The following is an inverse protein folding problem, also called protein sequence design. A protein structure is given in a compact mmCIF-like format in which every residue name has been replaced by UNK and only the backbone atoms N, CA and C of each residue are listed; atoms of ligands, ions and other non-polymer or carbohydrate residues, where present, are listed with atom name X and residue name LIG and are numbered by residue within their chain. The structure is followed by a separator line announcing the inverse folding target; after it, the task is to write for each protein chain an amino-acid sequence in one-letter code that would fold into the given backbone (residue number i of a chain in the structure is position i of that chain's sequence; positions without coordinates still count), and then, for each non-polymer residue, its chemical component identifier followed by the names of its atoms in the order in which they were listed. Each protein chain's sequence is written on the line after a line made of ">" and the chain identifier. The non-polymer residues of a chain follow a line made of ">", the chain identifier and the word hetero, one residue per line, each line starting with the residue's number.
data_IF_642503997539
#
_entry.id   IF_642503997539
#
_cell.length_a   1.000
_cell.length_b   1.000
_cell.length_c   1.000
_cell.angle_alpha   90.00
_cell.angle_beta   90.00
_cell.angle_gamma   90.00
#
_symmetry.space_group_name_H-M   'P 1'
#
loop_
_entity.id
_entity.type
_entity.pdbx_description
1 polymer ?
#
# COMPACT_ATOMS: atom_id res chain seq x y z
N UNK A 1 -16.70 6.63 16.91
CA UNK A 1 -16.12 7.70 16.44
C UNK A 1 -15.02 8.53 17.49
N UNK A 2 -15.23 9.16 18.09
CA UNK A 2 -14.43 10.00 19.16
C UNK A 2 -12.79 9.57 19.38
N UNK A 3 -13.35 8.27 20.22
CA UNK A 3 -12.03 7.41 20.53
C UNK A 3 -11.10 7.18 19.76
N UNK A 4 -11.74 6.75 18.21
CA UNK A 4 -10.63 6.17 17.05
C UNK A 4 -10.27 7.70 16.49
N UNK A 5 -10.89 8.79 16.59
CA UNK A 5 -10.09 9.99 16.10
C UNK A 5 -9.04 10.39 16.99
N UNK A 6 -9.11 10.04 18.31
CA UNK A 6 -8.04 11.01 19.36
C UNK A 6 -7.04 9.77 19.20
N UNK A 7 -7.58 8.33 19.30
CA UNK A 7 -6.02 7.65 18.60
C UNK A 7 -5.32 7.94 17.46
N UNK A 8 -6.09 8.28 16.06
CA UNK A 8 -5.69 8.67 14.90
C UNK A 8 -4.50 10.03 14.67
N UNK A 9 -5.32 11.01 15.48
CA UNK A 9 -4.33 12.39 16.36
C UNK A 9 -3.25 11.74 16.88
N UNK A 10 -2.77 10.88 18.05
CA UNK A 10 -1.82 10.66 18.66
C UNK A 10 -0.67 10.14 17.51
N UNK A 11 -1.61 8.91 16.72
CA UNK A 11 -0.64 8.55 15.33
C UNK A 11 -0.17 9.28 14.73
N UNK A 12 -1.12 10.75 14.59
CA UNK A 12 -0.09 11.42 13.31
C UNK A 12 0.84 12.77 13.81
N UNK A 13 0.45 12.51 15.19
CA UNK A 13 1.57 13.48 15.99
C UNK A 13 2.93 12.92 16.30
N UNK A 14 3.12 11.38 16.46
CA UNK A 14 4.51 10.87 16.67
C UNK A 14 4.99 10.70 15.21
N UNK A 15 4.02 10.30 14.11
CA UNK A 15 4.67 10.63 12.82
C UNK A 15 5.10 12.03 12.36
N UNK A 16 4.25 13.11 12.71
CA UNK A 16 5.04 14.35 12.29
C UNK A 16 6.00 14.74 13.60
N UNK A 17 5.97 14.37 14.52
CA UNK A 17 6.90 14.40 15.53
C UNK A 17 8.61 14.04 15.03
N UNK A 18 8.76 12.72 14.91
CA UNK A 18 9.25 11.33 14.15
C UNK A 18 9.79 12.47 13.23
N UNK A 19 9.01 12.53 12.07
CA UNK A 19 9.79 13.47 10.63
C UNK A 19 10.66 14.73 10.51
N UNK A 20 10.00 15.46 11.84
CA UNK A 20 11.07 16.40 12.00
C UNK A 20 12.23 16.50 12.67
N UNK A 21 13.47 15.19 12.52
CA UNK A 21 14.00 15.31 13.26
C UNK A 21 14.47 15.35 14.60
N UNK A 22 13.76 15.93 15.74
CA UNK A 22 14.34 16.78 16.39
C UNK A 22 14.48 15.22 18.00
N UNK A 23 13.68 14.41 18.03
CA UNK A 23 14.17 13.08 19.07
C UNK A 23 14.16 11.93 17.81
N UNK A 24 14.17 12.10 16.78
CA UNK A 24 14.49 10.82 16.00
C UNK A 24 15.63 9.38 16.05
N UNK A 25 15.18 8.51 16.42
CA UNK A 25 16.61 7.52 16.87
C UNK A 25 16.26 6.33 16.14
N UNK A 26 14.97 6.15 15.33
CA UNK A 26 14.05 5.67 14.62
C UNK A 26 14.39 5.26 13.29
N UNK A 27 14.53 5.86 12.68
CA UNK A 27 14.71 6.44 11.07
C UNK A 27 15.95 6.43 10.43
N UNK A 28 16.20 6.18 9.82
CA UNK A 28 18.03 6.26 9.09
C UNK A 28 17.72 7.44 7.86
N UNK A 29 17.80 8.35 7.53
CA UNK A 29 17.94 10.06 7.34
C UNK A 29 17.20 9.93 5.97
N UNK A 30 16.83 9.24 4.93
CA UNK A 30 15.67 9.53 4.23
C UNK A 30 14.67 9.77 4.56
N UNK A 31 13.85 10.78 5.16
CA UNK A 31 13.01 11.33 5.88
C UNK A 31 12.03 11.49 4.85
N UNK A 32 11.98 11.60 3.19
CA UNK A 32 10.94 11.40 2.28
C UNK A 32 10.52 10.16 2.36
N UNK A 33 11.24 8.92 1.96
CA UNK A 33 10.37 8.22 1.94
C UNK A 33 9.19 7.12 2.99
N UNK A 34 9.95 7.38 4.30
CA UNK A 34 9.75 7.00 5.39
C UNK A 34 8.02 7.62 6.20
N UNK A 35 7.84 9.12 5.18
CA UNK A 35 7.01 9.97 5.22
C UNK A 35 5.89 9.26 4.66
N UNK A 36 5.76 8.75 3.45
CA UNK A 36 4.52 8.31 2.25
C UNK A 36 4.61 6.93 2.96
N UNK A 37 5.78 6.30 3.26
CA UNK A 37 5.29 4.88 4.31
C UNK A 37 4.79 4.98 5.58
N UNK A 38 4.96 6.17 6.20
CA UNK A 38 4.16 5.94 7.26
C UNK A 38 2.66 6.23 7.28
N UNK A 39 2.47 7.56 6.06
CA UNK A 39 1.23 7.51 5.99
C UNK A 39 0.10 6.37 5.46
N UNK A 40 0.80 5.73 4.10
CA UNK A 40 0.28 4.08 3.86
C UNK A 40 -0.13 3.51 5.36
N UNK A 41 0.91 3.33 5.74
CA UNK A 41 0.62 2.35 7.76
C UNK A 41 -0.02 2.73 8.48
N UNK A 42 -0.14 4.31 7.98
CA UNK A 42 -1.70 5.35 9.22
C UNK A 42 -2.81 4.83 8.28
N UNK A 43 -3.07 4.82 7.09
CA UNK A 43 -4.30 4.87 6.50
C UNK A 43 -4.82 3.24 6.97
N UNK A 44 -3.81 2.26 6.79
CA UNK A 44 -3.90 0.69 6.65
C UNK A 44 -4.81 0.82 8.42
N UNK A 45 -4.29 1.09 9.21
CA UNK A 45 -4.21 1.05 10.38
C UNK A 45 -5.54 1.56 10.50
N UNK A 46 -6.05 2.76 9.93
CA UNK A 46 -7.54 3.45 10.13
C UNK A 46 -8.30 2.46 9.80
N UNK A 47 -8.33 2.29 8.29
CA UNK A 47 -9.34 1.20 7.84
C UNK A 47 -9.46 -0.29 8.62
N UNK A 48 -8.21 -0.98 8.79
CA UNK A 48 -8.53 -2.17 9.62
C UNK A 48 -9.16 -1.80 10.50
N UNK A 49 -8.82 -0.60 11.39
CA UNK A 49 -9.97 -0.34 12.82
C UNK A 49 -11.48 0.13 12.47
N UNK A 50 -12.05 0.41 11.19
CA UNK A 50 -13.04 0.94 10.41
C UNK A 50 -13.84 -0.45 10.34
N UNK A 51 -12.69 -1.36 9.80
CA UNK A 51 -13.77 -2.82 9.59
C UNK A 51 -13.81 -3.51 10.77
N UNK A 52 -12.86 -3.55 11.77
CA UNK A 52 -12.67 -4.45 12.40
C UNK A 52 -13.76 -4.02 13.76
N UNK A 53 -14.18 -2.72 13.79
CA UNK A 53 -15.26 -2.21 14.46
C UNK A 53 -16.21 -2.14 13.99
N UNK A 54 -16.63 -2.61 12.87
CA UNK A 54 -17.75 -3.07 12.09
C UNK A 54 -18.87 -1.22 11.89
N UNK A 55 -18.07 -0.53 11.87
CA UNK A 55 -18.46 0.91 12.06
C UNK A 55 -19.69 0.84 10.43
N UNK A 56 -20.30 1.54 10.95
CA UNK A 56 -21.59 1.76 9.44
C UNK A 56 -21.00 3.31 8.86
N UNK A 57 -21.69 3.70 7.66
CA UNK A 57 -21.66 5.09 7.01
C UNK A 57 -21.77 6.23 7.77
N UNK A 58 -22.21 6.10 8.42
CA UNK A 58 -22.76 7.58 9.25
C UNK A 58 -21.00 7.73 10.31
N UNK A 59 -20.94 6.86 10.98
CA UNK A 59 -19.75 6.66 11.92
C UNK A 59 -18.44 7.08 10.87
N UNK A 60 -18.32 6.37 9.43
CA UNK A 60 -17.52 6.81 9.01
C UNK A 60 -17.08 8.09 8.12
N UNK A 61 -18.52 8.11 7.76
CA UNK A 61 -18.56 9.73 7.51
C UNK A 61 -17.84 10.79 8.77
N UNK A 62 -18.75 10.20 9.47
CA UNK A 62 -18.04 11.04 11.28
C UNK A 62 -16.57 11.16 11.88
N UNK A 63 -16.25 9.66 11.32
CA UNK A 63 -14.43 10.25 10.83
C UNK A 63 -13.55 11.25 9.98
N UNK A 64 -13.83 10.65 9.14
CA UNK A 64 -13.55 11.77 7.81
C UNK A 64 -13.89 13.51 7.93
N UNK A 65 -14.92 13.53 8.69
CA UNK A 65 -15.43 15.39 8.89
C UNK A 65 -14.64 15.56 10.25
N UNK A 66 -14.63 14.50 11.03
CA UNK A 66 -13.89 14.72 12.23
C UNK A 66 -12.12 15.13 11.77
N UNK A 67 -11.57 14.56 10.93
CA UNK A 67 -10.16 14.45 10.76
C UNK A 67 -10.65 16.05 9.95
N UNK A 68 -11.09 16.14 8.62
CA UNK A 68 -10.75 17.63 8.20
C UNK A 68 -10.99 18.70 8.74
N UNK A 69 -12.02 18.60 10.01
CA UNK A 69 -12.32 19.70 11.04
C UNK A 69 -11.28 20.07 12.11
N UNK A 70 -10.82 19.07 12.20
CA UNK A 70 -10.49 18.84 13.87
C UNK A 70 -8.97 18.64 13.61
N UNK A 71 -8.57 17.60 12.56
CA UNK A 71 -6.78 17.34 13.16
C UNK A 71 -6.09 17.63 11.75
N UNK A 72 -6.23 18.20 10.26
CA UNK A 72 -5.97 18.57 9.06
C UNK A 72 -5.51 19.84 8.85
N UNK A 73 -4.40 20.07 9.10
CA UNK A 73 -3.74 21.60 9.33
C UNK A 73 -3.66 21.27 11.13
N UNK A 74 -4.09 21.33 11.76
CA UNK A 74 -4.23 21.56 13.26
C UNK A 74 -3.36 20.95 14.38
N UNK A 75 -2.34 19.69 13.45
CA UNK A 75 -0.99 19.34 14.91
C UNK A 75 -0.24 20.29 14.79
N UNK A 76 0.12 20.85 15.97
CA UNK A 76 1.07 22.10 16.06
C UNK A 76 2.51 21.24 15.99
N UNK A 77 3.05 22.26 15.76
CA UNK A 77 5.07 22.13 15.80
C UNK A 77 5.41 21.62 14.41
N UNK A 78 4.09 20.81 13.54
CA UNK A 78 4.70 20.26 12.36
C UNK A 78 4.21 20.85 10.84
N UNK A 79 5.29 20.88 10.05
CA UNK A 79 5.12 20.96 8.41
C UNK A 79 3.36 21.07 7.97
N UNK A 80 3.22 21.38 6.86
CA UNK A 80 2.13 20.85 6.25
C UNK A 80 1.66 19.47 6.27
N UNK A 81 0.29 18.95 6.48
CA UNK A 81 -0.05 17.66 6.41
C UNK A 81 0.76 16.24 5.56
N UNK A 82 1.47 15.82 5.58
CA UNK A 82 1.93 15.24 5.23
C UNK A 82 0.91 13.61 4.57
N UNK A 83 0.43 13.48 5.87
CA UNK A 83 -0.98 12.17 5.68
C UNK A 83 -2.59 12.83 5.23
N UNK A 84 -3.18 12.63 4.06
CA UNK A 84 -4.30 12.88 3.40
C UNK A 84 -5.35 11.89 3.83
N UNK A 85 -6.36 12.10 3.99
CA UNK A 85 -7.53 11.17 4.80
C UNK A 85 -8.62 11.57 3.84
N UNK A 86 -8.90 10.84 2.49
CA UNK A 86 -10.15 11.12 1.37
C UNK A 86 -11.54 10.46 2.38
N UNK A 87 -12.75 11.05 1.89
CA UNK A 87 -14.13 10.62 2.19
C UNK A 87 -14.13 9.13 1.91
N UNK A 88 -14.19 7.91 2.15
CA UNK A 88 -14.32 6.53 0.85
C UNK A 88 -15.59 6.07 1.78
N UNK A 89 -16.05 5.15 1.02
CA UNK A 89 -17.34 4.62 1.58
C UNK A 89 -16.59 3.52 2.28
N UNK A 90 -17.39 2.20 2.94
CA UNK A 90 -17.24 1.17 3.91
C UNK A 90 -16.45 0.14 2.46
N UNK A 91 -17.23 0.02 1.57
CA UNK A 91 -16.76 -1.52 0.50
C UNK A 91 -15.53 -0.67 0.02
N UNK A 92 -15.03 0.69 -0.33
CA UNK A 92 -13.93 1.37 -0.58
C UNK A 92 -12.71 1.00 -0.08
N UNK A 93 -13.19 1.34 1.64
CA UNK A 93 -12.47 0.98 2.53
C UNK A 93 -11.64 -0.17 2.86
N UNK A 94 -12.38 -1.37 2.85
CA UNK A 94 -12.30 -2.64 2.58
C UNK A 94 -11.07 -2.88 1.62
N UNK A 95 -11.75 -2.68 0.56
CA UNK A 95 -10.40 -3.03 -0.63
C UNK A 95 -9.30 -1.76 -0.55
N UNK A 96 -9.23 -0.99 -0.09
CA UNK A 96 -7.86 -0.39 0.20
C UNK A 96 -7.32 -0.42 1.23
N UNK A 97 -7.84 -1.29 2.58
CA UNK A 97 -7.12 -2.02 3.47
C UNK A 97 -6.65 -3.20 3.10
N UNK A 98 -7.21 -3.97 1.86
CA UNK A 98 -6.05 -5.06 1.50
C UNK A 98 -5.09 -4.92 0.42
N UNK A 99 -5.82 -3.92 -0.57
CA UNK A 99 -4.47 -3.30 -0.77
C UNK A 99 -3.27 -3.19 -0.27
N UNK A 100 -3.31 -2.14 0.80
CA UNK A 100 -2.44 -1.49 1.53
C UNK A 100 -1.44 -2.15 2.53
N UNK A 101 -2.30 -3.61 3.09
CA UNK A 101 -1.71 -5.12 3.24
C UNK A 101 -0.51 -5.30 2.89
N UNK A 102 -0.59 -5.41 1.25
CA UNK A 102 0.64 -5.91 0.25
C UNK A 102 1.38 -4.94 1.00
N UNK A 103 1.88 -4.28 1.06
CA UNK A 103 2.87 -3.17 1.45
C UNK A 103 3.59 -3.75 2.86
N UNK A 104 2.66 -3.45 3.98
CA UNK A 104 3.21 -3.79 5.27
C UNK A 104 3.82 -5.37 4.73
N UNK A 105 3.26 -6.21 4.05
CA UNK A 105 3.27 -7.87 3.60
C UNK A 105 4.91 -7.96 3.16
N UNK A 106 5.50 -6.53 2.26
CA UNK A 106 6.43 -6.49 1.80
C UNK A 106 7.41 -6.02 2.76
N UNK A 107 7.20 -5.36 3.34
CA UNK A 107 8.45 -4.02 4.71
C UNK A 107 8.45 -5.38 5.60
N UNK A 108 7.57 -6.37 6.09
CA UNK A 108 8.07 -7.49 7.02
C UNK A 108 8.98 -8.38 6.23
N UNK A 109 8.57 -8.86 5.13
CA UNK A 109 9.70 -9.67 4.75
C UNK A 109 11.11 -9.59 3.95
N UNK A 110 11.65 -8.32 4.12
CA UNK A 110 12.26 -7.51 3.41
C UNK A 110 13.60 -7.72 5.09
N UNK A 111 13.00 -7.36 6.14
CA UNK A 111 13.03 -6.62 7.64
C UNK A 111 13.54 -8.40 7.92
N UNK A 112 12.97 -9.26 8.24
CA UNK A 112 12.58 -10.32 8.95
C UNK A 112 12.05 -11.56 8.09
N UNK A 113 13.66 -12.37 7.85
CA UNK A 113 13.69 -13.53 6.45
C UNK A 113 13.59 -14.80 7.45
N UNK A 114 13.38 -14.70 9.34
CA UNK A 114 14.04 -16.30 9.26
C UNK A 114 12.47 -16.69 10.03
N UNK A 115 11.61 -16.21 9.87
CA UNK A 115 10.06 -16.60 10.46
C UNK A 115 8.38 -16.81 9.79
N UNK A 116 8.67 -17.70 8.81
CA UNK A 116 7.87 -18.22 8.40
C UNK A 116 7.45 -19.38 8.94
N UNK A 117 7.08 -19.17 10.21
CA UNK A 117 6.52 -20.61 11.35
C UNK A 117 4.63 -20.12 11.07
N UNK A 118 3.83 -21.42 11.30
CA UNK A 118 2.36 -22.08 11.34
C UNK A 118 1.61 -20.30 11.15
N UNK A 119 1.46 -19.26 10.69
CA UNK A 119 0.70 -18.08 10.78
C UNK A 119 0.71 -17.73 9.02
N UNK A 120 2.06 -18.33 8.39
CA UNK A 120 2.32 -18.13 7.31
C UNK A 120 1.07 -18.57 5.90
N UNK A 121 -0.25 -19.60 6.37
CA UNK A 121 -1.13 -19.29 5.42
C UNK A 121 -1.89 -18.22 5.36
N UNK A 122 -2.34 -17.93 6.86
CA UNK A 122 -3.33 -16.65 7.01
C UNK A 122 -2.55 -14.97 6.12
N UNK A 123 -0.96 -15.39 5.92
CA UNK A 123 -0.30 -14.11 5.43
C UNK A 123 -0.45 -14.27 4.11
N UNK A 124 -0.56 -15.77 3.87
CA UNK A 124 -0.82 -15.60 2.48
C UNK A 124 -2.11 -15.63 1.79
N UNK A 125 -2.98 -15.87 2.70
CA UNK A 125 -4.84 -15.33 2.22
C UNK A 125 -4.68 -14.05 2.03
N UNK A 126 -4.05 -12.69 2.69
CA UNK A 126 -4.22 -11.43 3.01
C UNK A 126 -3.83 -11.16 1.78
N UNK A 127 -2.05 -11.87 1.42
CA UNK A 127 -1.49 -11.00 0.29
C UNK A 127 -2.12 -11.29 -0.91
N UNK A 128 -2.75 -12.83 -1.07
CA UNK A 128 -3.67 -12.89 -2.96
C UNK A 128 -4.79 -12.04 -2.59
N UNK A 129 -5.91 -11.85 -1.44
CA UNK A 129 -6.92 -10.83 -1.60
C UNK A 129 -6.27 -9.67 -2.06
N UNK A 130 -4.98 -9.08 -1.54
CA UNK A 130 -4.36 -7.72 -1.50
C UNK A 130 -4.29 -7.79 -3.28
N UNK A 131 -3.56 -8.69 -3.41
CA UNK A 131 -3.14 -8.67 -5.10
C UNK A 131 -4.56 -8.91 -6.27
N UNK A 132 -5.01 -9.40 -5.91
CA UNK A 132 -6.45 -9.37 -6.60
C UNK A 132 -6.52 -8.32 -6.34
N UNK A 133 -7.36 -7.80 -5.78
CA UNK A 133 -7.55 -5.98 -5.18
C UNK A 133 -7.04 -5.17 -6.17
N UNK A 134 -5.55 -4.73 -6.04
CA UNK A 134 -4.59 -4.47 -6.40
C UNK A 134 -4.65 -4.35 -7.90
N UNK A 135 -4.51 -5.93 -8.91
CA UNK A 135 -4.77 -5.74 -10.23
C UNK A 135 -6.46 -5.12 -10.71
N UNK A 136 -7.64 -5.59 -10.13
CA UNK A 136 -8.33 -4.62 -10.29
C UNK A 136 -8.72 -3.48 -10.19
N UNK A 137 -7.80 -2.68 -9.23
CA UNK A 137 -7.75 -1.48 -9.16
C UNK A 137 -6.79 -0.78 -10.32
N UNK A 138 -6.07 -1.35 -10.90
CA UNK A 138 -5.36 -1.13 -12.30
C UNK A 138 -6.43 -1.29 -13.06
N UNK A 139 -7.08 -1.78 -13.58
CA UNK A 139 -7.63 -1.93 -14.22
C UNK A 139 -8.61 -0.81 -14.43
N UNK A 140 -9.68 -0.90 -13.68
CA UNK A 140 -10.57 0.46 -12.97
C UNK A 140 -9.97 1.59 -13.00
N UNK A 141 -8.73 1.70 -12.63
CA UNK A 141 -8.67 3.51 -11.95
C UNK A 141 -7.21 3.92 -12.76
N UNK A 142 -6.61 3.28 -13.16
CA UNK A 142 -5.18 3.29 -14.07
C UNK A 142 -5.32 3.55 -15.78
N UNK A 143 -6.15 2.51 -16.14
CA UNK A 143 -6.15 2.32 -17.85
C UNK A 143 -7.61 2.67 -17.66
N UNK A 144 -8.89 2.92 -17.24
CA UNK A 144 -10.24 3.19 -17.18
C UNK A 144 -9.96 4.97 -17.15
N UNK A 145 -9.14 5.21 -16.45
CA UNK A 145 -8.75 6.89 -15.83
C UNK A 145 -10.03 7.30 -14.83
N UNK A 146 -10.89 6.45 -14.28
CA UNK A 146 -11.99 6.57 -12.95
C UNK A 146 -11.29 7.81 -12.24
N UNK A 147 -11.90 8.85 -12.06
CA UNK A 147 -11.66 9.99 -11.09
C UNK A 147 -12.27 10.18 -9.84
N UNK A 148 -12.86 8.68 -9.22
CA UNK A 148 -13.51 8.44 -8.36
C UNK A 148 -12.28 8.45 -6.95
N UNK A 149 -12.85 9.38 -5.85
CA UNK A 149 -11.69 8.95 -4.88
C UNK A 149 -11.11 7.85 -4.07
N UNK A 150 -12.17 6.90 -4.78
CA UNK A 150 -10.89 5.49 -4.45
C UNK A 150 -9.93 5.47 -5.53
N UNK A 151 -10.35 5.91 -6.80
CA UNK A 151 -8.99 6.12 -7.63
C UNK A 151 -7.78 6.72 -7.07
N UNK A 152 -8.05 8.08 -6.69
CA UNK A 152 -6.72 8.96 -6.01
C UNK A 152 -6.27 8.21 -5.10
N UNK A 153 -6.64 7.37 -3.88
CA UNK A 153 -6.40 6.80 -3.13
C UNK A 153 -5.49 5.76 -3.22
N UNK A 154 -5.57 5.10 -4.35
CA UNK A 154 -5.17 4.04 -5.09
C UNK A 154 -4.26 4.57 -5.90
N UNK A 155 -4.28 5.54 -6.41
CA UNK A 155 -3.02 5.96 -7.77
C UNK A 155 -1.89 6.60 -6.74
N UNK A 156 -2.17 7.32 -5.38
CA UNK A 156 -1.01 7.58 -4.61
C UNK A 156 -0.33 6.79 -4.22
N UNK A 157 -1.05 5.16 -3.83
CA UNK A 157 -0.19 4.02 -3.63
C UNK A 157 0.45 3.20 -4.58
N UNK A 158 -0.15 3.66 -5.96
CA UNK A 158 0.29 3.22 -7.36
C UNK A 158 1.95 3.43 -7.64
N UNK A 159 1.55 5.05 -7.11
CA UNK A 159 2.90 6.09 -7.14
C UNK A 159 3.98 5.51 -6.46
N UNK A 160 3.76 5.69 -5.31
CA UNK A 160 4.84 4.92 -4.32
C UNK A 160 4.99 3.75 -4.79
N UNK A 161 4.56 3.17 -4.95
CA UNK A 161 5.21 1.33 -5.60
C UNK A 161 5.90 1.32 -7.05
N UNK A 162 5.64 2.62 -7.65
CA UNK A 162 6.86 3.11 -9.11
C UNK A 162 8.17 3.65 -8.59
N UNK A 163 7.89 4.37 -7.29
CA UNK A 163 9.24 4.72 -7.03
C UNK A 163 10.41 3.98 -6.44
N UNK A 164 11.23 3.70 -6.94
CA UNK A 164 12.44 2.55 -6.45
C UNK A 164 13.06 2.73 -5.08
N UNK A 165 12.08 2.06 -4.44
CA UNK A 165 12.14 1.93 -2.88
C UNK A 165 12.99 0.59 -2.79
N UNK A 166 14.08 0.29 -1.40
CA UNK A 166 15.04 -0.84 -1.27
C UNK A 166 13.66 -1.56 -0.63
N UNK A 167 12.55 -1.59 0.35
CA UNK A 167 12.04 -2.29 0.92
C UNK A 167 10.10 -2.55 0.37
N UNK A 168 9.89 -1.71 -0.48
CA UNK A 168 8.22 -2.07 -1.45
C UNK A 168 7.96 -3.37 -1.78
N UNK A 169 9.04 -4.11 -2.21
CA UNK A 169 8.84 -5.82 -2.19
C UNK A 169 8.28 -5.91 -3.67
N UNK A 170 7.79 -4.98 -4.46
CA UNK A 170 7.17 -4.58 -5.85
C UNK A 170 8.10 -3.65 -6.37
N UNK A 171 8.20 -3.69 -7.67
CA UNK A 171 8.63 -2.48 -8.62
C UNK A 171 7.50 -2.33 -9.31
N UNK A 172 6.90 -1.09 -10.17
CA UNK A 172 6.73 -1.13 -11.16
C UNK A 172 6.82 -0.09 -11.82
N UNK A 173 6.68 -0.54 -13.27
CA UNK A 173 7.37 -0.21 -14.46
C UNK A 173 6.60 0.03 -15.71
N UNK A 174 6.43 0.97 -16.57
CA UNK A 174 6.07 1.69 -17.57
C UNK A 174 6.82 1.02 -18.68
N UNK A 175 8.10 0.29 -18.88
CA UNK A 175 8.38 -0.44 -19.71
C UNK A 175 9.09 -1.51 -19.21
N UNK A 176 9.43 -2.27 -20.51
CA UNK A 176 9.46 -3.88 -20.04
C UNK A 176 11.32 -3.27 -20.02
N UNK A 177 11.69 -3.18 -18.39
CA UNK A 177 12.83 -3.51 -17.66
C UNK A 177 13.68 -4.91 -17.99
N UNK A 178 13.88 -5.46 -19.17
CA UNK A 178 14.87 -6.31 -19.48
C UNK A 178 16.04 -6.29 -18.17
N UNK A 179 15.39 -6.80 -16.92
CA UNK A 179 16.77 -7.19 -16.40
C UNK A 179 18.16 -6.76 -16.06
N UNK A 180 18.07 -5.16 -16.53
CA UNK A 180 19.71 -4.29 -16.37
C UNK A 180 19.38 -3.46 -15.08
N UNK A 181 19.21 -4.37 -14.10
CA UNK A 181 20.49 -3.91 -12.45
C UNK A 181 19.85 -4.59 -11.20
N UNK A 182 21.02 -5.79 -11.04
CA UNK A 182 21.48 -6.00 -9.92
C UNK A 182 20.07 -6.58 -9.23
N UNK A 183 21.07 -8.17 -9.17
CA UNK A 183 20.00 -9.10 -8.70
C UNK A 183 18.99 -10.09 -9.03
N UNK A 184 18.89 -11.35 -8.87
CA UNK A 184 17.96 -12.71 -9.01
C UNK A 184 16.97 -12.07 -8.16
N UNK A 185 15.96 -12.72 -8.77
CA UNK A 185 14.56 -13.05 -7.80
C UNK A 185 13.40 -11.72 -8.51
N UNK A 186 13.57 -11.56 -9.58
CA UNK A 186 12.57 -10.57 -9.78
C UNK A 186 11.27 -11.27 -10.87
N UNK A 187 10.04 -11.36 -10.43
CA UNK A 187 9.03 -11.85 -11.47
C UNK A 187 8.04 -11.16 -11.54
N UNK A 188 7.47 -11.18 -13.12
CA UNK A 188 6.59 -10.58 -13.87
C UNK A 188 4.97 -10.89 -12.96
N UNK A 189 4.45 -9.91 -12.54
CA UNK A 189 3.20 -10.64 -11.97
C UNK A 189 1.69 -10.07 -12.76
N UNK A 190 2.18 -8.85 -13.78
CA UNK A 190 1.47 -8.08 -14.04
C UNK A 190 1.88 -7.34 -15.14
N UNK A 191 1.16 -7.86 -16.91
CA UNK A 191 1.38 -6.98 -17.97
C UNK A 191 0.62 -6.70 -18.35
N UNK A 192 -0.18 -4.85 -18.74
CA UNK A 192 -1.06 -4.70 -19.32
C UNK A 192 -0.60 -3.84 -20.41
N UNK A 193 -0.49 -3.95 -22.10
CA UNK A 193 -0.07 -3.00 -22.83
C UNK A 193 -1.51 -2.28 -23.87
N UNK A 194 -1.73 -1.67 -22.71
CA UNK A 194 -2.66 -0.46 -23.13
C UNK A 194 -2.11 0.85 -24.06
N UNK A 195 -2.54 1.07 -25.95
CA UNK A 195 -1.41 1.71 -26.48
C UNK A 195 -0.98 2.92 -26.40
N UNK A 196 -1.36 3.37 -25.51
CA UNK A 196 -0.50 4.48 -24.31
C UNK A 196 -0.18 4.51 -23.31
N UNK A 197 -0.44 3.81 -22.25
CA UNK A 197 0.09 3.02 -20.96
C UNK A 197 0.74 1.95 -20.62
N UNK A 198 1.26 1.30 -20.97
CA UNK A 198 1.96 -0.04 -20.84
C UNK A 198 2.64 -0.13 -18.96
N UNK A 199 2.18 -1.36 -18.44
CA UNK A 199 2.48 -0.88 -17.02
C UNK A 199 2.74 -2.51 -16.66
N UNK A 200 3.99 -2.73 -16.15
CA UNK A 200 5.00 -4.16 -15.76
C UNK A 200 5.08 -3.94 -14.19
N UNK A 201 4.75 -4.94 -13.60
CA UNK A 201 4.55 -5.15 -12.17
C UNK A 201 5.15 -6.46 -11.79
N UNK A 202 6.73 -6.27 -11.05
CA UNK A 202 7.38 -7.11 -10.75
C UNK A 202 7.50 -7.41 -8.95
N UNK A 203 6.93 -8.86 -8.87
CA UNK A 203 7.48 -8.93 -7.13
C UNK A 203 9.20 -8.77 -7.22
N UNK A 204 9.56 -8.25 -5.79
CA UNK A 204 11.11 -8.77 -5.47
C UNK A 204 11.53 -9.78 -3.78
N UNK A 205 10.59 -10.97 -4.65
CA UNK A 205 10.63 -11.75 -3.08
C UNK A 205 10.42 -13.29 -3.57
N UNK A 206 11.26 -14.20 -3.14
CA UNK A 206 11.62 -15.65 -4.00
C UNK A 206 10.38 -16.48 -3.16
N UNK A 207 10.24 -15.93 -1.80
CA UNK A 207 8.94 -17.00 -1.01
C UNK A 207 7.66 -16.94 -1.46
N UNK A 208 7.45 -14.95 -1.55
CA UNK A 208 5.81 -14.61 -2.28
C UNK A 208 6.23 -15.46 -3.19
N UNK A 209 6.96 -15.44 -4.33
CA UNK A 209 7.27 -15.68 -5.46
C UNK A 209 6.65 -17.51 -6.05
N UNK A 210 7.21 -18.25 -4.86
CA UNK A 210 6.60 -19.56 -4.96
C UNK A 210 4.87 -19.55 -4.80
N UNK A 211 4.50 -19.22 -3.64
CA UNK A 211 2.92 -19.08 -3.48
C UNK A 211 2.46 -18.68 -4.79
N UNK A 212 2.87 -17.70 -5.32
CA UNK A 212 1.91 -17.00 -6.28
C UNK A 212 2.07 -17.85 -7.61
N UNK A 213 3.38 -18.81 -7.72
CA UNK A 213 3.54 -19.63 -8.60
C UNK A 213 2.46 -21.27 -8.83
N UNK A 214 2.07 -21.50 -6.86
CA UNK A 214 1.53 -22.18 -6.47
C UNK A 214 -0.08 -22.28 -6.54
N UNK A 215 -0.29 -21.03 -6.32
CA UNK A 215 -1.84 -20.18 -5.82
C UNK A 215 -2.67 -20.57 -7.50
N UNK A 216 -3.76 -20.70 -7.52
CA UNK A 216 -4.76 -20.31 -8.09
C UNK A 216 -5.15 -18.91 -8.49
N UNK A 217 -4.02 -18.13 -7.73
CA UNK A 217 -5.14 -16.84 -8.13
C UNK A 217 -4.86 -15.08 -9.32
N UNK A 218 -3.47 -16.51 -9.88
CA UNK A 218 -2.73 -15.99 -11.52
C UNK A 218 -4.25 -16.52 -12.36
N UNK A 219 -4.68 -17.17 -12.20
CA UNK A 219 -6.11 -17.68 -13.25
C UNK A 219 -6.45 -17.23 -14.84
N UNK A 220 -6.15 -15.71 -14.62
CA UNK A 220 -5.68 -15.23 -15.79
C UNK A 220 -4.50 -15.49 -16.50
N UNK A 221 -3.85 -16.34 -16.76
CA UNK A 221 -2.98 -16.88 -17.74
C UNK A 221 -2.35 -15.89 -19.01
N UNK A 222 -2.74 -15.03 -19.09
CA UNK A 222 -2.84 -14.33 -20.67
C UNK A 222 -1.68 -13.33 -20.29
N UNK A 223 -0.40 -13.57 -20.54
CA UNK A 223 0.90 -12.61 -20.79
C UNK A 223 2.00 -12.54 -19.59
N UNK A 224 2.17 -14.07 -18.88
CA UNK A 224 3.12 -14.62 -17.94
C UNK A 224 4.63 -14.74 -18.94
N UNK A 225 4.87 -13.52 -19.21
CA UNK A 225 6.65 -14.08 -19.76
C UNK A 225 7.46 -13.90 -18.33
N UNK A 226 7.98 -15.26 -18.20
CA UNK A 226 8.91 -15.77 -17.60
C UNK A 226 10.20 -14.96 -18.06
N UNK A 227 11.11 -14.42 -18.01
CA UNK A 227 12.42 -13.85 -18.41
C UNK A 227 13.01 -14.46 -17.50
N UNK A 228 13.53 -15.47 -18.37
CA UNK A 228 14.58 -17.01 -17.84
C UNK A 228 16.15 -15.83 -17.46
N UNK A 229 16.17 -16.40 -17.11
CA UNK A 229 18.12 -16.08 -16.61
C UNK A 229 18.60 -16.70 -17.55
#
# INVERSE_FOLDING_TARGET
>A
VNELLGELYSHLYRIYDSITGSNNTYFEFDISEDKKMCCISLKYWLYDQIINRDLNETEINAIFNGWDTHLKGKIKNTSPDHCIFNNLKKDDINKLKNIYSLYAIFYVNNKYQEDWNSNAYKYLEYFGKGLDEFINSINNCYINQNSSIYCNEFNEFLDLCKEKYEHAGISIYEQITQGTDDGTGKYLLYSEKNKDKPLYIYLKNDKLLNFVKTSDFLSNKSTTIAATS
#
